data_IF_131946120916
#
_entry.id   IF_131946120916
#
_cell.length_a   1.000
_cell.length_b   1.000
_cell.length_c   1.000
_cell.angle_alpha   90.00
_cell.angle_beta   90.00
_cell.angle_gamma   90.00
#
_symmetry.space_group_name_H-M   'P 1'
#
loop_
_entity.id
_entity.type
_entity.pdbx_description
1 polymer ?
#
# COMPACT_ATOMS: atom_id res chain seq x y z
N UNK A 1 -9.12 15.39 3.11
CA UNK A 1 -7.91 14.62 2.42
C UNK A 1 -6.85 15.43 1.67
N UNK A 2 -7.19 16.10 0.52
CA UNK A 2 -6.81 16.48 -0.43
C UNK A 2 -6.04 17.88 0.10
N UNK A 3 -6.76 18.88 1.11
CA UNK A 3 -5.54 19.62 1.80
C UNK A 3 -4.37 18.97 2.70
N UNK A 4 -4.32 17.95 2.93
CA UNK A 4 -3.32 17.65 3.88
C UNK A 4 -2.52 17.52 3.27
N UNK A 5 -2.49 16.45 1.95
CA UNK A 5 -1.53 16.64 0.92
C UNK A 5 -1.17 17.68 0.32
N UNK A 6 -1.43 17.97 -0.11
CA UNK A 6 -1.21 20.06 -0.42
C UNK A 6 -0.14 20.59 0.90
N UNK A 7 -0.97 20.46 2.08
CA UNK A 7 -0.17 20.91 2.85
C UNK A 7 1.34 20.86 3.37
N UNK A 8 1.58 19.25 2.53
CA UNK A 8 2.47 18.21 2.67
C UNK A 8 3.22 18.63 1.34
N UNK A 9 2.73 19.35 0.80
CA UNK A 9 3.45 19.81 -0.48
C UNK A 9 3.68 18.18 -1.41
N UNK A 10 2.99 17.10 -0.91
CA UNK A 10 2.56 15.99 -1.72
C UNK A 10 1.34 16.49 -3.03
N UNK A 11 2.31 15.91 -4.53
CA UNK A 11 1.35 15.53 -5.37
C UNK A 11 0.12 14.16 -5.69
N UNK A 12 -0.66 14.59 -5.84
CA UNK A 12 -1.57 13.23 -5.94
C UNK A 12 -2.66 13.81 -7.26
N UNK A 13 -3.57 12.17 -7.64
CA UNK A 13 -3.93 12.70 -8.72
C UNK A 13 -5.62 11.55 -8.17
N UNK A 14 -6.71 11.92 -9.06
CA UNK A 14 -7.54 10.85 -8.59
C UNK A 14 -8.09 10.22 -9.95
N UNK A 15 -8.11 8.48 -9.37
CA UNK A 15 -8.39 7.79 -10.29
C UNK A 15 -9.60 7.76 -11.06
N UNK A 16 -10.36 6.48 -11.51
CA UNK A 16 -11.07 6.31 -12.70
C UNK A 16 -12.18 6.03 -11.46
N UNK A 17 -12.28 5.81 -10.22
CA UNK A 17 -13.28 5.24 -9.36
C UNK A 17 -13.47 6.13 -8.01
N UNK A 18 -12.47 7.29 -8.26
CA UNK A 18 -12.78 8.46 -7.34
C UNK A 18 -11.56 8.46 -6.12
N UNK A 19 -10.86 7.38 -5.88
CA UNK A 19 -9.52 6.98 -5.18
C UNK A 19 -8.44 8.19 -5.22
N UNK A 20 -8.14 8.95 -4.32
CA UNK A 20 -7.10 9.88 -4.28
C UNK A 20 -5.73 8.67 -4.12
N UNK A 21 -4.62 9.20 -5.22
CA UNK A 21 -3.60 8.34 -5.13
C UNK A 21 -2.13 9.19 -5.27
N UNK A 22 -1.37 8.28 -5.16
CA UNK A 22 -0.40 9.56 -5.19
C UNK A 22 1.31 8.50 -5.44
N UNK A 23 2.18 8.90 -5.47
CA UNK A 23 3.33 8.00 -5.84
C UNK A 23 4.60 8.37 -4.83
N UNK A 24 5.39 7.08 -4.27
CA UNK A 24 6.67 7.40 -3.17
C UNK A 24 7.05 6.07 -3.95
N UNK A 25 8.46 6.67 -3.68
CA UNK A 25 10.04 5.05 -4.29
C UNK A 25 9.03 4.93 -5.87
N UNK A 26 8.41 5.57 -6.60
CA UNK A 26 7.74 5.42 -7.90
C UNK A 26 6.81 4.09 -7.82
N UNK A 27 6.33 3.65 -6.41
CA UNK A 27 5.31 3.04 -6.06
C UNK A 27 4.48 3.98 -5.96
N UNK A 28 2.66 3.30 -6.70
CA UNK A 28 1.53 3.72 -6.69
C UNK A 28 0.85 3.88 -5.38
N UNK A 29 0.37 4.55 -4.78
CA UNK A 29 -0.09 4.15 -3.33
C UNK A 29 -1.84 4.68 -3.50
N UNK A 30 -2.65 4.65 -2.97
CA UNK A 30 -4.66 4.52 -3.24
C UNK A 30 -4.85 5.29 -1.20
N UNK A 31 -5.23 6.23 -1.91
CA UNK A 31 -6.18 6.42 -0.15
C UNK A 31 -7.65 6.55 0.14
N UNK A 32 -7.87 5.00 1.01
CA UNK A 32 -9.64 5.18 0.69
C UNK A 32 -10.42 5.08 1.53
N UNK A 33 -11.65 5.09 1.36
CA UNK A 33 -12.48 4.87 2.93
C UNK A 33 -13.22 3.99 2.60
N UNK A 34 -13.12 2.87 3.02
CA UNK A 34 -13.99 1.79 2.75
C UNK A 34 -15.36 1.04 3.72
N UNK A 35 -15.85 0.45 3.03
CA UNK A 35 -17.24 -0.05 4.01
C UNK A 35 -18.57 0.89 3.70
N UNK A 36 -19.56 0.16 3.81
CA UNK A 36 -20.58 0.94 3.25
C UNK A 36 -20.84 2.57 4.34
N UNK A 37 -20.54 2.55 5.68
CA UNK A 37 -20.39 3.40 6.46
C UNK A 37 -18.86 4.60 5.96
N UNK A 38 -18.05 4.17 5.66
CA UNK A 38 -16.97 5.07 5.32
C UNK A 38 -16.27 4.44 6.09
N UNK A 39 -16.30 4.21 7.04
CA UNK A 39 -15.95 3.82 8.28
C UNK A 39 -13.99 3.13 8.95
N UNK A 40 -13.81 2.68 7.45
CA UNK A 40 -12.51 1.51 7.21
C UNK A 40 -11.58 2.74 6.26
N UNK A 41 -10.55 3.03 7.30
CA UNK A 41 -9.32 3.90 5.98
C UNK A 41 -8.13 3.25 5.92
N UNK A 42 -7.97 3.11 4.84
CA UNK A 42 -6.98 2.23 3.89
C UNK A 42 -6.01 2.85 3.36
N UNK A 43 -4.55 2.58 3.58
CA UNK A 43 -3.28 3.19 2.14
C UNK A 43 -3.10 1.85 2.14
N UNK A 44 -3.44 2.07 0.67
CA UNK A 44 -2.87 1.31 -0.59
C UNK A 44 -1.53 1.12 -0.90
N UNK A 45 -0.58 0.22 -1.73
CA UNK A 45 0.47 0.13 -1.59
C UNK A 45 0.23 -0.79 -3.02
N UNK A 46 0.65 -0.13 -4.19
CA UNK A 46 1.33 -1.44 -5.60
C UNK A 46 3.03 -1.31 -5.88
N UNK A 47 3.40 -2.38 -5.65
CA UNK A 47 4.78 -2.47 -6.18
C UNK A 47 4.80 -2.11 -7.69
N UNK A 48 5.44 -0.94 -8.25
CA UNK A 48 6.07 -0.66 -9.40
C UNK A 48 6.74 -1.85 -10.52
N UNK A 49 6.61 -3.15 -10.09
CA UNK A 49 7.14 -4.21 -11.06
C UNK A 49 6.16 -5.14 -10.88
N UNK A 50 6.46 -5.85 -12.41
CA UNK A 50 5.62 -7.54 -12.26
C UNK A 50 6.77 -8.30 -11.88
N UNK A 51 6.41 -9.40 -11.07
CA UNK A 51 7.51 -10.32 -11.49
C UNK A 51 7.43 -11.57 -11.60
N UNK A 52 8.15 -12.31 -12.44
CA UNK A 52 7.73 -13.37 -13.20
C UNK A 52 6.97 -14.48 -12.57
N UNK A 53 5.74 -15.36 -12.76
CA UNK A 53 5.11 -16.78 -12.57
C UNK A 53 6.54 -17.29 -12.12
N UNK A 54 7.17 -17.50 -12.46
CA UNK A 54 8.75 -18.60 -12.37
C UNK A 54 8.64 -18.37 -10.81
N UNK A 55 9.03 -17.09 -10.43
CA UNK A 55 9.40 -16.92 -9.34
C UNK A 55 8.79 -16.85 -7.98
N UNK A 56 7.19 -17.60 -8.38
CA UNK A 56 6.04 -17.43 -7.16
C UNK A 56 7.04 -18.02 -6.32
N UNK A 57 7.45 -19.10 -5.71
CA UNK A 57 8.02 -19.72 -4.47
C UNK A 57 8.73 -18.61 -3.72
N UNK A 58 9.15 -17.71 -4.45
CA UNK A 58 9.92 -16.67 -3.55
C UNK A 58 9.42 -15.45 -3.03
N UNK A 59 8.19 -15.49 -3.94
CA UNK A 59 7.45 -14.31 -3.73
C UNK A 59 6.38 -14.60 -1.92
N UNK A 60 5.79 -15.81 -2.57
CA UNK A 60 5.39 -16.56 -1.50
C UNK A 60 5.88 -16.85 -0.32
N UNK A 61 7.30 -17.22 -0.15
CA UNK A 61 7.99 -17.59 0.78
C UNK A 61 8.38 -16.29 1.70
N UNK A 62 8.50 -14.78 0.86
CA UNK A 62 9.15 -13.36 1.38
C UNK A 62 7.82 -12.26 2.17
N UNK A 63 6.58 -13.20 1.33
CA UNK A 63 5.20 -12.70 2.05
C UNK A 63 5.01 -13.39 3.85
N UNK A 64 5.19 -14.74 3.40
CA UNK A 64 4.99 -15.42 4.80
C UNK A 64 5.78 -14.70 5.80
N UNK A 65 7.39 -14.53 5.43
CA UNK A 65 8.41 -14.42 6.53
C UNK A 65 7.84 -13.21 7.09
N UNK A 66 7.36 -12.29 5.91
CA UNK A 66 6.96 -10.48 6.66
C UNK A 66 5.87 -10.50 7.45
N UNK A 67 4.58 -11.41 7.44
CA UNK A 67 3.73 -11.74 8.37
C UNK A 67 4.14 -12.31 9.35
N UNK A 68 4.98 -13.46 10.01
CA UNK A 68 5.44 -14.02 10.87
C UNK A 68 6.55 -12.78 11.99
N UNK A 69 7.10 -11.97 11.36
CA UNK A 69 7.95 -10.66 11.61
C UNK A 69 7.63 -9.75 11.58
N UNK A 70 6.39 -9.03 11.04
CA UNK A 70 6.08 -7.52 11.00
C UNK A 70 4.68 -7.59 11.39
N UNK A 71 4.09 -6.21 11.62
CA UNK A 71 2.67 -5.66 11.99
C UNK A 71 1.90 -5.47 10.97
N UNK A 72 3.23 -4.82 9.82
CA UNK A 72 2.96 -4.16 8.90
C UNK A 72 3.61 -3.84 7.97
N UNK A 73 3.40 -3.97 6.89
CA UNK A 73 1.54 -3.75 6.20
C UNK A 73 1.00 -5.68 5.91
N UNK A 74 -0.23 -5.38 5.80
CA UNK A 74 -0.56 -6.74 5.13
C UNK A 74 0.13 -6.66 3.62
N UNK A 75 0.40 -7.72 3.08
CA UNK A 75 0.79 -7.74 1.97
C UNK A 75 0.08 -9.29 1.38
N UNK A 76 0.04 -9.05 -0.28
CA UNK A 76 -0.66 -10.12 -0.66
C UNK A 76 -0.02 -10.12 -2.19
N UNK A 77 -0.56 -11.20 -3.22
CA UNK A 77 0.12 -10.95 -4.62
C UNK A 77 -1.50 -11.72 -5.26
N UNK A 78 -1.49 -11.25 -6.36
CA UNK A 78 -2.23 -11.77 -7.15
C UNK A 78 -1.73 -12.21 -8.46
N UNK A 79 -1.94 -12.90 -9.51
CA UNK A 79 -1.23 -13.59 -10.79
C UNK A 79 -2.55 -12.65 -12.02
N UNK A 80 -1.80 -12.35 -12.66
CA UNK A 80 -2.41 -11.23 -13.81
C UNK A 80 -2.38 -12.21 -15.08
N UNK A 81 -3.27 -12.31 -15.47
CA UNK A 81 -3.85 -13.15 -17.43
C UNK A 81 -2.23 -13.66 -17.83
N UNK A 82 -1.82 -12.46 -17.85
CA UNK A 82 -0.42 -12.88 -18.70
C UNK A 82 0.45 -13.89 -18.24
N UNK A 83 0.28 -14.05 -16.60
CA UNK A 83 1.30 -15.10 -15.81
C UNK A 83 2.26 -14.06 -15.15
N UNK A 84 2.29 -12.92 -15.19
CA UNK A 84 2.98 -12.01 -14.07
C UNK A 84 2.31 -11.99 -12.45
N UNK A 85 2.83 -11.80 -11.86
CA UNK A 85 2.89 -11.36 -9.97
C UNK A 85 2.65 -9.75 -9.88
N UNK A 86 1.57 -9.75 -9.38
CA UNK A 86 1.53 -8.32 -9.10
C UNK A 86 1.71 -8.41 -7.21
N UNK A 87 2.45 -7.70 -6.45
CA UNK A 87 2.41 -7.48 -5.26
C UNK A 87 1.88 -5.97 -4.90
N UNK A 88 1.14 -6.28 -3.60
CA UNK A 88 0.35 -5.24 -3.18
C UNK A 88 0.81 -5.33 -1.70
N UNK A 89 0.35 -4.28 -0.62
CA UNK A 89 0.36 -4.48 0.64
C UNK A 89 -0.64 -2.89 0.63
N UNK A 90 -1.05 -3.07 2.46
CA UNK A 90 -2.58 -1.92 2.74
C UNK A 90 -2.18 -2.34 3.99
N UNK A 91 -2.43 -1.16 4.91
CA UNK A 91 -2.69 -0.41 6.16
C UNK A 91 -4.10 0.01 6.19
N UNK A 92 -4.52 -0.70 6.91
CA UNK A 92 -6.28 -0.47 7.11
C UNK A 92 -6.67 -0.05 8.11
N UNK A 93 -7.01 0.84 9.18
CA UNK A 93 -7.89 1.30 10.43
C UNK A 93 -9.31 1.46 10.27
N UNK A 94 -9.85 1.10 11.63
CA UNK A 94 -11.25 1.27 11.87
C UNK A 94 -11.45 2.48 12.54
N UNK A 95 -12.10 3.42 12.48
CA UNK A 95 -12.03 4.81 13.02
C UNK A 95 -14.05 4.89 12.70
N UNK A 96 -14.37 4.27 13.72
CA UNK A 96 -16.15 4.19 13.61
C UNK A 96 -16.75 5.86 14.34
N UNK A 97 -15.84 6.48 15.26
CA UNK A 97 -16.01 7.62 15.55
C UNK A 97 -15.55 8.78 15.39
N UNK A 98 -14.47 8.49 13.88
CA UNK A 98 -14.12 9.47 13.32
C UNK A 98 -12.33 9.32 13.46
N UNK A 99 -12.10 10.34 13.06
CA UNK A 99 -10.73 10.95 13.27
C UNK A 99 -10.12 12.20 12.96
N UNK A 100 -9.19 12.81 13.78
CA UNK A 100 -8.66 14.18 13.19
C UNK A 100 -7.81 14.12 11.96
N UNK A 101 -7.77 15.68 11.80
CA UNK A 101 -6.79 15.71 10.31
C UNK A 101 -4.93 14.99 11.32
N UNK A 102 -4.81 15.24 12.15
CA UNK A 102 -3.54 15.05 13.10
C UNK A 102 -3.30 13.42 12.62
N UNK A 103 -4.59 12.75 13.25
CA UNK A 103 -4.50 10.99 13.14
C UNK A 103 -4.29 10.91 11.92
N UNK A 104 -5.07 11.78 10.98
CA UNK A 104 -5.35 10.77 9.52
C UNK A 104 -3.87 11.06 8.81
N UNK A 105 -3.19 12.12 9.18
CA UNK A 105 -2.14 12.41 8.51
C UNK A 105 -0.91 11.29 9.11
N UNK A 106 -0.60 11.08 10.15
CA UNK A 106 0.10 10.12 10.77
C UNK A 106 -0.16 8.67 10.18
N UNK A 107 -1.18 8.38 9.87
CA UNK A 107 -2.24 7.04 9.88
C UNK A 107 -1.67 6.50 7.91
N UNK A 108 -1.48 7.98 7.35
CA UNK A 108 -1.09 8.24 6.16
C UNK A 108 0.68 7.81 6.19
N UNK A 109 1.16 8.52 6.96
CA UNK A 109 2.75 8.40 6.88
C UNK A 109 2.99 7.13 7.63
N UNK A 110 2.52 6.25 8.54
CA UNK A 110 2.61 5.05 9.04
C UNK A 110 2.23 4.30 7.91
N UNK A 111 1.60 4.29 6.92
CA UNK A 111 0.95 3.51 5.97
C UNK A 111 2.15 3.48 4.34
N UNK A 112 2.72 4.83 4.23
CA UNK A 112 3.50 4.83 3.33
C UNK A 112 4.65 4.35 3.76
N UNK A 113 5.14 4.70 5.08
CA UNK A 113 6.45 4.20 5.76
C UNK A 113 6.69 2.61 5.48
N UNK A 114 5.80 2.24 6.19
CA UNK A 114 5.30 0.56 6.13
C UNK A 114 5.52 -0.29 4.72
N UNK A 115 4.84 0.29 3.98
CA UNK A 115 4.72 -0.36 2.60
C UNK A 115 5.74 -0.20 1.91
N UNK A 116 6.76 0.87 1.47
CA UNK A 116 7.59 1.36 1.18
C UNK A 116 9.25 0.35 1.81
N UNK A 117 9.44 0.51 3.08
CA UNK A 117 10.17 -0.69 3.64
C UNK A 117 9.72 -1.72 3.22
N UNK A 118 8.50 -2.39 3.09
CA UNK A 118 8.19 -3.72 2.61
C UNK A 118 8.67 -3.75 1.36
N UNK A 119 8.61 -2.77 0.34
CA UNK A 119 8.98 -2.89 -1.15
C UNK A 119 10.61 -3.19 -1.44
N UNK A 120 10.67 -2.18 -0.65
CA UNK A 120 12.52 -1.70 -0.50
C UNK A 120 13.34 -3.40 -0.40
N UNK A 121 12.65 -4.09 0.82
CA UNK A 121 13.30 -5.08 1.10
C UNK A 121 13.26 -6.65 0.60
N UNK A 122 12.04 -6.09 0.15
CA UNK A 122 11.46 -6.90 -0.89
C UNK A 122 12.64 -7.23 -1.91
N UNK A 123 12.60 -5.74 -3.18
CA UNK A 123 13.44 -5.66 -3.97
C UNK A 123 14.78 -6.43 -3.98
N UNK A 124 15.34 -5.77 -2.84
CA UNK A 124 16.56 -6.11 -2.28
C UNK A 124 17.01 -7.84 -1.90
N UNK A 125 16.03 -8.59 -1.15
CA UNK A 125 15.85 -9.81 -0.90
C UNK A 125 15.92 -10.63 -2.27
N UNK A 126 14.78 -10.25 -3.24
CA UNK A 126 14.61 -10.93 -4.89
C UNK A 126 15.69 -10.42 -5.81
N UNK A 127 16.52 -9.38 -5.48
CA UNK A 127 16.88 -8.92 -6.73
C UNK A 127 16.42 -8.42 -7.72
N UNK A 128 14.99 -7.29 -7.19
CA UNK A 128 14.69 -6.76 -8.51
C UNK A 128 15.05 -5.77 -9.08
#
# INVERSE_FOLDING_TARGET
>A
MKKIFDSQGWRWFVDNEGDLGGMWNLHTFYFRFLSPEKDVFQVYGVLNREISIDRLEEVRAFLMDWHLRKFWPKCEYRITDDGQIRVQAENSVHWEYGATDAQLLQQINCGIATTTDFFDKMIERLGL
#
